data_IF_684577555752
#
_entry.id   IF_684577555752
#
_cell.length_a   1.000
_cell.length_b   1.000
_cell.length_c   1.000
_cell.angle_alpha   90.00
_cell.angle_beta   90.00
_cell.angle_gamma   90.00
#
_symmetry.space_group_name_H-M   'P 1'
#
loop_
_entity.id
_entity.type
_entity.pdbx_description
1 polymer ?
#
# COMPACT_ATOMS: atom_id res chain seq x y z
N UNK A 1 -17.93 25.15 -2.61
CA UNK A 1 -17.06 23.77 -3.30
C UNK A 1 -16.11 23.30 -2.65
N UNK A 2 -15.43 23.85 -1.80
CA UNK A 2 -14.55 23.83 -0.86
C UNK A 2 -14.64 22.10 0.44
N UNK A 3 -15.74 22.00 0.58
CA UNK A 3 -16.45 20.55 1.10
C UNK A 3 -16.16 19.45 0.60
N UNK A 4 -16.06 19.35 -1.00
CA UNK A 4 -15.48 18.07 -1.36
C UNK A 4 -14.11 17.64 -0.98
N UNK A 5 -13.33 18.35 -1.07
CA UNK A 5 -11.60 18.18 -0.76
C UNK A 5 -11.80 17.54 0.33
N UNK A 6 -12.66 18.11 1.41
CA UNK A 6 -12.02 17.39 2.43
C UNK A 6 -13.05 16.06 3.04
N UNK A 7 -13.74 15.37 2.17
CA UNK A 7 -14.20 14.30 2.42
C UNK A 7 -12.84 12.74 2.21
N UNK A 8 -13.28 11.94 3.27
CA UNK A 8 -12.49 10.49 3.92
C UNK A 8 -11.63 10.11 2.36
N UNK A 9 -12.63 9.92 1.27
CA UNK A 9 -12.03 8.87 0.13
C UNK A 9 -10.59 10.11 -0.55
N UNK A 10 -10.90 11.38 -0.69
CA UNK A 10 -10.22 12.03 -1.36
C UNK A 10 -8.99 12.73 -0.53
N UNK A 11 -8.79 12.56 0.61
CA UNK A 11 -7.68 12.30 1.49
C UNK A 11 -7.18 11.12 1.47
N UNK A 12 -7.83 10.04 1.39
CA UNK A 12 -6.85 8.65 1.22
C UNK A 12 -6.39 8.66 -0.28
N UNK A 13 -7.21 9.35 -1.24
CA UNK A 13 -6.40 9.37 -3.07
C UNK A 13 -5.52 10.23 -2.97
N UNK A 14 -5.26 11.34 -1.92
CA UNK A 14 -4.19 12.00 -2.14
C UNK A 14 -3.17 10.90 -1.40
N UNK A 15 -2.65 10.46 -0.25
CA UNK A 15 -1.56 9.65 0.46
C UNK A 15 -1.57 8.46 -0.45
N UNK A 16 -2.61 8.33 -1.78
CA UNK A 16 -2.05 7.19 -2.39
C UNK A 16 -1.45 7.83 -3.94
N UNK A 17 -1.48 8.96 -4.01
CA UNK A 17 -0.56 9.61 -4.96
C UNK A 17 0.86 9.77 -4.83
N UNK A 18 0.55 10.57 -3.09
CA UNK A 18 2.04 10.76 -2.70
C UNK A 18 2.95 9.63 -2.23
N UNK A 19 2.23 8.11 -2.26
CA UNK A 19 2.70 7.71 -2.13
C UNK A 19 3.04 6.79 -3.39
N UNK A 20 2.82 7.13 -4.18
CA UNK A 20 3.18 6.44 -5.94
C UNK A 20 4.17 7.52 -6.57
N UNK A 21 4.18 9.02 -6.35
CA UNK A 21 5.43 9.82 -6.54
C UNK A 21 6.58 8.96 -5.71
N UNK A 22 6.33 9.31 -4.13
CA UNK A 22 7.28 8.22 -3.49
C UNK A 22 8.22 7.72 -3.53
N UNK A 23 7.49 6.08 -4.37
CA UNK A 23 7.78 4.51 -4.54
C UNK A 23 8.54 4.98 -6.31
N UNK A 24 8.17 6.63 -7.16
CA UNK A 24 8.79 6.33 -8.63
C UNK A 24 10.14 7.30 -8.13
N UNK A 25 9.74 8.29 -7.19
CA UNK A 25 11.43 8.75 -6.66
C UNK A 25 12.63 7.75 -6.31
N UNK A 26 12.06 6.93 -5.35
CA UNK A 26 12.95 5.87 -4.56
C UNK A 26 13.11 4.75 -5.64
N UNK A 27 12.70 4.45 -6.19
CA UNK A 27 12.45 3.76 -7.65
C UNK A 27 13.49 3.94 -8.96
N UNK A 28 13.87 5.23 -8.88
CA UNK A 28 14.43 6.61 -9.65
C UNK A 28 15.89 6.13 -9.64
N UNK A 29 16.43 6.93 -8.32
CA UNK A 29 17.47 6.95 -8.00
C UNK A 29 18.04 5.36 -7.32
N UNK A 30 18.54 4.54 -8.41
CA UNK A 30 19.41 3.34 -8.10
C UNK A 30 20.92 3.77 -7.55
N UNK A 31 21.06 4.53 -6.53
CA UNK A 31 21.96 4.42 -5.96
C UNK A 31 22.37 3.98 -4.55
N UNK A 32 21.43 3.12 -3.88
CA UNK A 32 21.01 2.86 -2.82
C UNK A 32 22.02 1.26 -2.84
N UNK A 33 23.01 1.50 -1.35
CA UNK A 33 23.43 0.30 -1.24
C UNK A 33 23.25 -1.19 -0.53
N UNK A 34 21.82 -1.23 -1.13
CA UNK A 34 21.13 -2.62 -0.45
C UNK A 34 19.77 -2.58 -1.02
N UNK A 35 19.70 -3.48 -2.87
CA UNK A 35 18.92 -3.80 -3.12
C UNK A 35 17.50 -4.46 -2.70
N UNK A 36 17.45 -5.24 -1.77
CA UNK A 36 17.12 -6.33 -0.79
C UNK A 36 15.95 -5.49 -0.44
N UNK A 37 16.74 -4.42 0.42
CA UNK A 37 15.98 -3.21 1.19
C UNK A 37 15.00 -2.55 0.92
N UNK A 38 15.78 -1.70 -0.26
CA UNK A 38 14.85 -1.45 -1.20
C UNK A 38 13.43 -1.68 -1.57
N UNK A 39 14.17 -3.08 -2.47
CA UNK A 39 12.56 -4.03 -2.90
C UNK A 39 11.63 -4.01 -2.06
N UNK A 40 12.07 -4.80 -0.44
CA UNK A 40 10.84 -4.87 0.57
C UNK A 40 9.93 -3.34 0.70
N UNK A 41 10.73 -2.22 0.89
CA UNK A 41 10.35 -1.26 1.24
C UNK A 41 9.45 -0.94 0.10
N UNK A 42 9.72 -0.83 -1.13
CA UNK A 42 8.81 -0.91 -2.50
C UNK A 42 7.51 -1.75 -2.35
N UNK A 43 7.94 -2.96 -1.71
CA UNK A 43 6.58 -4.43 -1.95
C UNK A 43 5.96 -3.76 -0.69
N UNK A 44 6.66 -2.79 0.60
CA UNK A 44 5.33 -2.38 1.48
C UNK A 44 4.60 -1.38 0.96
N UNK A 45 5.54 -0.34 0.60
CA UNK A 45 4.48 0.67 -0.10
C UNK A 45 3.35 0.34 -0.85
N UNK A 46 3.56 -0.86 -1.84
CA UNK A 46 2.37 -0.91 -2.70
C UNK A 46 1.42 -1.70 -1.88
N UNK A 47 1.63 -2.52 -0.78
CA UNK A 47 0.87 -3.08 -0.24
C UNK A 47 -0.18 -2.39 0.85
N UNK A 48 0.81 -1.17 1.39
CA UNK A 48 -0.19 -0.09 2.01
C UNK A 48 -1.00 0.46 0.72
N UNK A 49 -0.71 0.79 -0.20
CA UNK A 49 -1.92 1.11 -0.75
C UNK A 49 -2.85 0.44 -0.94
N UNK A 50 -2.45 -1.10 -1.72
CA UNK A 50 -3.69 -2.25 -1.63
C UNK A 50 -4.72 -2.05 -0.26
N UNK A 51 -3.75 -1.91 0.65
CA UNK A 51 -5.02 -1.80 2.17
C UNK A 51 -5.37 -0.81 2.04
N UNK A 52 -5.17 0.40 1.91
CA UNK A 52 -6.25 1.79 1.15
C UNK A 52 -7.14 1.73 0.42
N UNK A 53 -6.83 1.32 -0.72
CA UNK A 53 -7.77 1.02 -1.91
C UNK A 53 -8.58 0.26 -1.53
N UNK A 54 -8.28 -1.24 -0.67
CA UNK A 54 -9.57 -2.13 -0.17
C UNK A 54 -10.50 -1.76 0.74
N UNK A 55 -9.83 -0.92 1.42
CA UNK A 55 -10.95 -0.49 2.71
C UNK A 55 -11.76 0.69 2.55
N UNK A 56 -11.30 1.82 1.56
CA UNK A 56 -11.89 3.10 1.47
C UNK A 56 -12.49 3.35 -0.28
N UNK A 57 -12.26 2.54 -0.82
CA UNK A 57 -12.53 2.73 -2.71
C UNK A 57 -13.35 0.90 -2.70
N UNK A 58 -13.13 0.52 -2.17
CA UNK A 58 -13.67 -1.15 -2.55
C UNK A 58 -15.03 -1.45 -1.31
N UNK A 59 -15.50 -0.68 -0.01
CA UNK A 59 -16.05 -0.47 1.01
C UNK A 59 -16.04 -1.81 1.79
N UNK A 60 -14.90 -2.82 1.87
CA UNK A 60 -14.04 -4.06 2.40
C UNK A 60 -14.63 -3.40 3.54
N UNK A 61 -14.69 -2.02 4.45
CA UNK A 61 -15.42 -1.87 5.85
C UNK A 61 -16.47 -1.98 6.50
N UNK A 62 -17.54 -1.89 5.36
CA UNK A 62 -19.12 -2.44 5.59
C UNK A 62 -19.31 -3.89 5.07
N UNK A 63 -18.43 -4.52 4.18
CA UNK A 63 -18.38 -6.28 3.44
C UNK A 63 -18.74 -7.27 4.61
N UNK A 64 -19.26 -8.16 4.55
CA UNK A 64 -19.28 -8.97 5.28
C UNK A 64 -18.12 -9.77 6.29
N UNK A 65 -17.68 -10.36 7.10
CA UNK A 65 -16.84 -10.59 8.11
C UNK A 65 -15.90 -11.04 7.59
N UNK A 66 -16.42 -12.49 7.09
CA UNK A 66 -15.52 -13.04 6.23
C UNK A 66 -14.37 -12.91 5.12
N UNK A 67 -15.06 -11.96 3.97
CA UNK A 67 -14.39 -10.93 3.55
C UNK A 67 -13.09 -10.50 3.61
N UNK A 68 -13.61 -9.45 4.69
CA UNK A 68 -12.54 -8.47 5.69
C UNK A 68 -11.19 -9.34 5.83
N UNK A 69 -11.93 -10.53 6.78
CA UNK A 69 -11.21 -10.92 7.03
C UNK A 69 -9.77 -11.74 6.42
N UNK A 70 -10.56 -12.52 4.69
CA UNK A 70 -9.96 -13.40 3.98
C UNK A 70 -8.82 -11.70 2.92
N UNK A 71 -9.23 -10.65 3.26
CA UNK A 71 -8.84 -10.04 2.53
C UNK A 71 -7.40 -8.96 3.39
N UNK A 72 -7.73 -9.05 4.60
CA UNK A 72 -6.47 -8.98 5.48
C UNK A 72 -5.31 -9.82 5.95
N UNK A 73 -6.05 -11.42 5.86
CA UNK A 73 -5.23 -12.10 6.03
C UNK A 73 -4.15 -12.47 4.90
N UNK A 74 -5.21 -12.40 3.26
CA UNK A 74 -4.24 -12.11 1.98
C UNK A 74 -2.99 -10.88 2.10
N UNK A 75 -3.44 -9.74 2.67
CA UNK A 75 -2.03 -8.92 3.16
C UNK A 75 -1.09 -9.09 4.04
N UNK A 76 -1.43 -9.98 5.05
CA UNK A 76 -0.61 -10.49 6.35
C UNK A 76 0.75 -11.15 5.30
N UNK A 77 -0.17 -12.77 4.60
CA UNK A 77 0.19 -13.50 4.27
C UNK A 77 1.20 -13.09 3.05
N UNK A 78 0.49 -12.23 2.30
CA UNK A 78 1.17 -12.46 0.43
C UNK A 78 2.26 -10.87 0.62
N UNK A 79 1.66 -9.86 1.52
CA UNK A 79 2.78 -8.73 1.33
C UNK A 79 4.25 -9.23 2.41
N UNK A 80 3.57 -9.72 3.93
CA UNK A 80 4.73 -10.17 4.56
C UNK A 80 5.39 -10.95 4.08
N UNK A 81 5.39 -11.88 3.26
CA UNK A 81 5.67 -13.14 2.69
C UNK A 81 6.89 -12.45 1.44
N UNK A 82 6.90 -11.40 1.00
CA UNK A 82 7.24 -11.11 0.05
C UNK A 82 7.81 -9.88 0.47
N UNK A 83 8.27 -9.04 1.13
CA UNK A 83 8.92 -7.99 2.08
C UNK A 83 9.30 -9.39 2.42
N UNK A 84 9.59 -10.59 3.25
CA UNK A 84 10.64 -11.78 4.16
C UNK A 84 11.49 -11.73 3.18
N UNK A 85 11.32 -12.31 1.88
CA UNK A 85 11.58 -12.87 0.70
C UNK A 85 12.52 -11.86 -0.09
N UNK A 86 12.13 -10.42 0.13
CA UNK A 86 12.57 -9.79 -0.72
C UNK A 86 13.90 -8.86 0.15
N UNK A 87 13.99 -9.15 1.61
CA UNK A 87 15.43 -9.07 2.15
C UNK A 87 16.16 -10.39 2.37
N UNK A 88 15.83 -11.43 2.31
CA UNK A 88 16.55 -12.98 2.47
C UNK A 88 17.06 -13.03 0.76
N UNK A 89 17.05 -12.18 -0.17
CA UNK A 89 17.71 -12.42 -1.41
C UNK A 89 18.59 -11.74 -1.38
#
# INVERSE_FOLDING_TARGET
MSAVVCSPPVVVWFVLVAATVASYVLGVEHGVTDPGALAALLIAIAFVKVALVGRHFMELHAAAPPLRRAFQLYLWIVGGGLVVLAVAL
#
